data_IF_462328184617
#
_entry.id   IF_462328184617
#
_cell.length_a   1.000
_cell.length_b   1.000
_cell.length_c   1.000
_cell.angle_alpha   90.00
_cell.angle_beta   90.00
_cell.angle_gamma   90.00
#
_symmetry.space_group_name_H-M   'P 1'
#
loop_
_entity.id
_entity.type
_entity.pdbx_description
1 polymer ?
#
# COMPACT_ATOMS: atom_id res chain seq x y z
N UNK A 1 -25.33 8.60 -1.30
CA UNK A 1 -25.94 7.51 -1.18
C UNK A 1 -27.05 7.24 -0.59
N UNK A 2 -28.17 6.15 -0.99
CA UNK A 2 -29.82 6.59 -0.60
C UNK A 2 -29.54 4.81 0.76
N UNK A 3 -30.22 5.02 1.89
CA UNK A 3 -29.42 4.09 2.40
C UNK A 3 -31.18 3.34 2.97
N UNK A 4 -31.30 1.84 2.79
CA UNK A 4 -32.35 0.71 3.21
C UNK A 4 -32.20 0.39 3.97
N UNK A 5 -33.20 0.59 5.32
CA UNK A 5 -32.82 -0.46 6.29
C UNK A 5 -33.61 -2.36 6.07
N UNK A 6 -32.71 -3.40 6.11
CA UNK A 6 -32.89 -4.51 5.81
C UNK A 6 -32.83 -5.33 7.55
N UNK A 7 -33.93 -6.04 8.02
CA UNK A 7 -33.91 -6.92 8.90
C UNK A 7 -33.25 -7.80 8.57
N UNK A 8 -32.22 -9.03 9.87
CA UNK A 8 -31.85 -10.28 9.36
C UNK A 8 -31.63 -10.53 10.63
N UNK A 9 -31.93 -12.25 9.92
CA UNK A 9 -31.86 -12.88 11.59
C UNK A 9 -30.00 -13.28 12.18
N UNK A 10 -30.03 -13.88 12.93
CA UNK A 10 -29.11 -14.22 14.31
C UNK A 10 -27.52 -15.05 12.96
N UNK A 11 -28.68 -15.90 12.03
CA UNK A 11 -27.19 -17.05 11.13
C UNK A 11 -27.04 -15.69 10.56
N UNK A 12 -27.67 -15.13 9.61
CA UNK A 12 -27.05 -13.86 8.45
C UNK A 12 -26.18 -12.85 9.76
N UNK A 13 -26.53 -12.81 10.28
CA UNK A 13 -25.32 -11.52 11.48
C UNK A 13 -24.53 -12.33 11.53
N UNK A 14 -24.67 -13.29 12.20
CA UNK A 14 -23.20 -14.46 12.62
C UNK A 14 -22.29 -14.28 11.39
N UNK A 15 -22.38 -14.75 9.94
CA UNK A 15 -21.83 -15.03 9.22
C UNK A 15 -21.42 -13.65 8.67
N UNK A 16 -22.43 -13.00 8.69
CA UNK A 16 -21.75 -11.40 8.08
C UNK A 16 -20.47 -11.08 9.21
N UNK A 17 -20.26 -11.50 10.30
CA UNK A 17 -19.21 -11.22 11.61
C UNK A 17 -18.08 -11.98 10.99
N UNK A 18 -18.26 -13.09 10.68
CA UNK A 18 -17.06 -14.27 10.50
C UNK A 18 -16.33 -13.97 9.13
N UNK A 19 -16.79 -13.14 8.32
CA UNK A 19 -16.69 -12.54 7.16
C UNK A 19 -15.66 -11.31 6.88
N UNK A 20 -15.79 -10.36 8.22
CA UNK A 20 -15.90 -9.05 8.47
C UNK A 20 -14.72 -8.89 8.94
N UNK A 21 -13.36 -8.34 7.99
CA UNK A 21 -12.25 -8.01 8.99
C UNK A 21 -12.81 -6.68 9.91
N UNK A 22 -11.85 -6.85 11.17
CA UNK A 22 -12.26 -5.93 12.46
C UNK A 22 -11.86 -4.88 11.94
N UNK A 23 -12.88 -3.82 12.43
CA UNK A 23 -12.81 -2.28 12.18
C UNK A 23 -12.48 -1.48 10.68
N UNK A 24 -12.85 -2.63 9.78
CA UNK A 24 -12.71 -2.00 8.74
C UNK A 24 -13.48 -1.92 7.78
N UNK A 25 -14.44 -3.50 7.90
CA UNK A 25 -15.62 -4.04 6.87
C UNK A 25 -17.12 -3.18 7.41
N UNK A 26 -17.43 -2.66 6.62
CA UNK A 26 -19.14 -2.28 7.04
C UNK A 26 -19.55 -3.88 6.40
N UNK A 27 -21.39 -3.62 7.22
CA UNK A 27 -22.27 -4.65 6.49
C UNK A 27 -22.79 -4.63 5.78
N UNK A 28 -22.88 -2.87 4.88
CA UNK A 28 -22.50 -3.23 3.61
C UNK A 28 -21.11 -3.55 2.65
N UNK A 29 -19.84 -3.45 3.16
CA UNK A 29 -18.99 -4.10 2.58
C UNK A 29 -18.93 -5.37 2.41
N UNK A 30 -19.27 -6.06 3.15
CA UNK A 30 -19.29 -7.26 3.34
C UNK A 30 -20.92 -8.25 2.92
N UNK A 31 -21.26 -7.33 2.89
CA UNK A 31 -23.19 -7.62 1.64
C UNK A 31 -22.52 -7.98 0.20
N UNK A 32 -21.87 -6.69 -0.09
CA UNK A 32 -21.57 -6.16 -1.43
C UNK A 32 -20.83 -7.41 -2.37
N UNK A 33 -19.75 -7.94 -1.38
CA UNK A 33 -18.09 -8.78 -1.79
C UNK A 33 -18.97 -10.30 -1.39
N UNK A 34 -20.16 -10.75 -0.82
CA UNK A 34 -20.76 -11.98 -0.63
C UNK A 34 -21.82 -12.12 -1.88
N UNK A 35 -22.50 -11.07 -1.93
CA UNK A 35 -23.96 -11.05 -3.11
C UNK A 35 -23.66 -11.11 -4.38
N UNK A 36 -22.44 -10.06 -4.77
CA UNK A 36 -22.34 -9.56 -6.03
C UNK A 36 -20.92 -9.82 -6.70
N UNK A 37 -19.70 -10.72 -5.69
CA UNK A 37 -18.94 -10.91 -5.60
C UNK A 37 -17.98 -9.68 -6.04
N UNK A 38 -16.59 -9.97 -6.30
CA UNK A 38 -15.94 -8.27 -7.09
C UNK A 38 -16.21 -7.97 -7.82
N UNK A 39 -17.73 -7.57 -8.15
CA UNK A 39 -17.80 -6.64 -9.25
C UNK A 39 -17.92 -4.79 -8.63
N UNK A 40 -16.99 -4.35 -8.52
CA UNK A 40 -16.90 -3.11 -7.84
C UNK A 40 -15.82 -2.21 -7.17
N UNK A 41 -14.73 -3.30 -7.21
CA UNK A 41 -13.48 -2.83 -7.50
C UNK A 41 -12.58 -3.72 -8.00
N UNK A 42 -12.21 -3.51 -9.11
CA UNK A 42 -10.94 -3.64 -9.90
C UNK A 42 -9.94 -3.61 -8.73
N UNK A 43 -9.58 -4.03 -7.64
CA UNK A 43 -8.66 -4.26 -6.95
C UNK A 43 -8.10 -5.45 -8.01
N UNK A 44 -7.74 -5.38 -8.68
CA UNK A 44 -6.87 -6.23 -10.05
C UNK A 44 -6.91 -7.49 -8.98
N UNK A 45 -7.40 -8.68 -9.05
CA UNK A 45 -6.65 -9.76 -9.19
C UNK A 45 -5.29 -10.13 -8.60
N UNK A 46 -5.23 -10.62 -7.88
CA UNK A 46 -3.51 -11.32 -7.98
C UNK A 46 -3.43 -12.01 -9.50
N UNK A 47 -2.70 -10.30 -10.56
CA UNK A 47 -1.56 -10.70 -10.87
C UNK A 47 -0.48 -10.90 -10.00
N UNK A 48 0.04 -12.14 -10.17
CA UNK A 48 1.42 -12.38 -10.17
C UNK A 48 2.18 -11.10 -11.30
N UNK A 49 1.64 -9.79 -10.56
CA UNK A 49 2.64 -8.78 -10.68
C UNK A 49 3.69 -9.25 -9.83
N UNK A 50 4.68 -9.88 -10.09
CA UNK A 50 5.96 -9.46 -9.75
C UNK A 50 6.26 -8.05 -10.25
N UNK A 51 6.08 -7.19 -8.79
CA UNK A 51 7.44 -6.66 -8.71
C UNK A 51 8.40 -7.28 -9.27
N UNK A 52 9.36 -6.65 -9.99
CA UNK A 52 10.49 -7.49 -10.72
C UNK A 52 10.94 -7.43 -9.33
N UNK A 53 11.39 -8.80 -8.87
CA UNK A 53 11.41 -9.31 -7.82
C UNK A 53 12.94 -8.97 -7.23
N UNK A 54 12.83 -8.06 -6.17
CA UNK A 54 13.43 -7.20 -5.71
C UNK A 54 14.01 -8.44 -4.44
N UNK A 55 13.92 -9.33 -4.62
CA UNK A 55 14.73 -10.56 -3.91
C UNK A 55 15.94 -10.26 -5.14
N UNK A 56 16.25 -9.56 -4.93
CA UNK A 56 18.05 -8.92 -5.07
C UNK A 56 18.51 -9.38 -3.79
N UNK A 57 18.74 -10.75 -3.97
CA UNK A 57 19.12 -11.98 -2.67
C UNK A 57 20.80 -11.02 -2.60
N UNK A 58 20.71 -10.33 -1.21
CA UNK A 58 21.67 -9.50 -0.64
C UNK A 58 20.71 -8.01 -0.40
N UNK A 59 19.52 -7.83 -0.23
CA UNK A 59 18.82 -6.54 0.34
C UNK A 59 18.68 -7.20 1.72
N UNK A 60 18.80 -5.86 2.69
CA UNK A 60 18.84 -5.82 4.25
C UNK A 60 17.08 -6.33 4.00
N UNK A 61 16.50 -7.02 4.88
CA UNK A 61 14.99 -7.53 4.74
C UNK A 61 14.23 -5.81 5.32
N UNK A 62 15.15 -4.86 6.36
CA UNK A 62 14.09 -3.84 6.40
C UNK A 62 13.70 -2.86 5.28
N UNK A 63 15.17 -3.05 4.59
CA UNK A 63 14.72 -2.21 2.73
C UNK A 63 13.74 -2.89 1.94
N UNK A 64 13.46 -3.70 2.14
CA UNK A 64 12.41 -4.11 1.81
C UNK A 64 11.39 -4.10 2.20
N UNK A 65 10.92 -4.02 3.32
CA UNK A 65 10.05 -3.70 3.96
C UNK A 65 9.71 -2.00 4.16
N UNK A 66 10.55 -1.33 3.54
CA UNK A 66 10.56 0.04 3.94
C UNK A 66 10.26 0.26 2.24
N UNK A 67 10.32 -0.51 1.43
CA UNK A 67 9.89 -0.15 -0.31
C UNK A 67 8.55 -0.68 -0.47
N UNK A 68 8.21 -1.86 0.49
CA UNK A 68 6.99 -2.33 0.27
C UNK A 68 5.81 -1.26 0.93
N UNK A 69 6.23 -0.56 1.50
CA UNK A 69 5.07 0.73 2.74
C UNK A 69 5.31 1.69 1.04
N UNK A 70 6.07 1.95 0.75
CA UNK A 70 6.24 3.09 -0.45
C UNK A 70 5.34 2.62 -1.33
N UNK A 71 5.37 1.35 -1.64
CA UNK A 71 4.30 1.24 -2.76
C UNK A 71 2.85 1.58 -2.66
N UNK A 72 2.98 0.82 -0.93
CA UNK A 72 1.72 0.95 -0.99
C UNK A 72 0.36 1.80 -0.99
N UNK A 73 1.80 2.92 -0.19
CA UNK A 73 1.07 4.50 -0.32
C UNK A 73 0.92 5.09 -2.01
N UNK A 74 1.87 4.77 -2.78
CA UNK A 74 1.57 5.37 -4.12
C UNK A 74 0.93 4.74 -4.94
N UNK A 75 0.66 4.06 -5.02
CA UNK A 75 -0.31 2.96 -5.70
C UNK A 75 -1.51 2.55 -5.52
N UNK A 76 -1.72 2.07 -4.27
CA UNK A 76 -2.80 2.07 -3.49
C UNK A 76 -3.25 3.37 -2.87
N UNK A 77 -2.89 4.70 -2.55
CA UNK A 77 -3.08 5.40 -2.08
C UNK A 77 -3.52 5.93 -0.74
N UNK A 78 -2.86 4.67 0.11
CA UNK A 78 -2.82 4.29 1.54
C UNK A 78 -2.13 4.85 2.20
N UNK A 79 -2.76 5.43 3.58
CA UNK A 79 -2.00 6.10 4.59
C UNK A 79 -0.54 4.84 4.89
N UNK A 80 0.35 5.66 5.74
CA UNK A 80 1.37 4.93 6.22
C UNK A 80 1.10 3.88 7.20
N UNK A 81 -0.15 4.20 8.03
CA UNK A 81 -0.22 3.29 8.52
C UNK A 81 -1.36 2.33 8.13
N UNK A 82 -2.01 2.47 6.97
CA UNK A 82 -2.74 1.42 6.41
C UNK A 82 -1.66 0.39 5.47
N UNK A 83 -0.80 0.83 4.81
CA UNK A 83 0.58 0.74 4.11
C UNK A 83 1.38 -0.66 4.96
N UNK A 84 1.30 0.11 5.91
CA UNK A 84 2.36 -0.38 7.17
C UNK A 84 1.71 -1.67 7.47
N UNK A 85 0.06 -1.80 7.70
CA UNK A 85 -0.70 -2.97 8.22
C UNK A 85 -0.41 -3.79 7.15
N UNK A 86 -0.77 -3.37 5.75
CA UNK A 86 -0.69 -4.73 5.03
C UNK A 86 0.70 -5.36 4.68
N UNK A 87 2.12 -4.75 5.02
CA UNK A 87 3.00 -5.15 5.09
C UNK A 87 3.28 -6.32 6.20
N UNK A 88 2.65 -5.74 7.54
CA UNK A 88 2.95 -6.42 8.63
C UNK A 88 2.17 -7.93 8.59
N UNK A 89 1.05 -8.03 7.65
CA UNK A 89 0.03 -8.86 7.24
C UNK A 89 1.05 -9.80 6.44
N UNK A 90 1.48 -9.31 5.36
CA UNK A 90 2.24 -10.02 4.53
C UNK A 90 3.42 -10.43 4.88
N UNK A 91 3.77 -10.00 6.12
CA UNK A 91 5.21 -10.84 6.76
C UNK A 91 5.39 -11.49 7.83
N UNK A 92 3.70 -11.39 8.16
CA UNK A 92 3.14 -12.08 9.60
C UNK A 92 4.08 -11.28 11.02
N UNK A 93 4.32 -10.20 11.00
CA UNK A 93 4.46 -9.20 12.10
C UNK A 93 3.57 -8.55 12.32
N UNK A 94 4.02 -7.82 13.77
CA UNK A 94 2.97 -6.58 14.10
C UNK A 94 3.57 -5.43 13.43
N UNK A 95 2.61 -4.62 12.63
CA UNK A 95 2.54 -3.26 12.55
C UNK A 95 3.37 -2.04 13.10
N UNK A 96 3.53 -2.46 14.59
CA UNK A 96 4.30 -1.58 15.57
C UNK A 96 6.13 -1.68 15.36
N UNK A 97 6.38 -3.24 15.42
CA UNK A 97 7.64 -4.01 14.68
C UNK A 97 7.91 -3.59 13.65
N UNK A 98 7.44 -3.34 12.49
CA UNK A 98 7.91 -3.01 11.24
C UNK A 98 8.22 -1.25 11.49
N UNK A 99 7.22 -0.19 11.91
CA UNK A 99 7.48 0.89 12.19
C UNK A 99 8.74 1.12 12.91
N UNK A 100 8.71 0.44 14.14
CA UNK A 100 9.88 0.69 14.60
C UNK A 100 11.32 0.27 14.59
N UNK A 101 10.90 -0.56 13.45
CA UNK A 101 12.35 -1.42 13.05
C UNK A 101 12.84 -0.62 11.78
N UNK A 102 12.30 0.44 10.66
CA UNK A 102 12.57 1.27 9.74
C UNK A 102 12.67 2.44 10.49
N UNK A 103 11.64 3.42 11.55
CA UNK A 103 12.30 4.14 11.86
C UNK A 103 13.85 4.45 12.69
N UNK A 104 13.94 3.33 13.07
CA UNK A 104 15.09 2.81 14.19
C UNK A 104 16.30 3.11 13.32
N UNK A 105 16.08 2.12 12.18
CA UNK A 105 17.34 2.08 11.21
C UNK A 105 17.31 2.97 10.55
N UNK A 106 16.67 3.73 9.96
CA UNK A 106 16.31 5.44 9.56
C UNK A 106 17.22 6.86 10.25
N UNK A 107 16.70 6.21 11.55
CA UNK A 107 17.31 7.17 12.49
C UNK A 107 16.76 8.45 12.74
N UNK A 108 14.78 8.04 12.05
CA UNK A 108 14.05 8.83 12.39
C UNK A 108 12.95 8.70 13.09
N UNK A 109 11.63 9.66 13.38
CA UNK A 109 11.04 9.55 14.21
C UNK A 109 9.55 9.42 12.71
N UNK A 110 8.55 8.30 13.34
CA UNK A 110 7.49 8.15 12.78
C UNK A 110 7.27 9.25 11.63
N UNK A 111 6.79 10.65 12.24
CA UNK A 111 6.01 11.80 12.02
C UNK A 111 7.58 12.50 11.02
N UNK A 112 8.53 12.44 11.11
CA UNK A 112 9.13 12.75 9.83
C UNK A 112 9.52 12.07 8.29
N UNK A 113 9.43 10.75 9.31
CA UNK A 113 9.21 9.98 8.23
C UNK A 113 7.77 10.14 7.02
N UNK A 114 6.70 10.41 8.04
CA UNK A 114 5.46 10.86 7.62
C UNK A 114 5.72 12.06 6.73
N UNK A 115 6.17 13.00 6.63
CA UNK A 115 6.98 14.20 6.22
C UNK A 115 7.41 13.88 4.73
N UNK A 116 8.37 13.31 5.15
CA UNK A 116 9.45 12.93 3.27
C UNK A 116 8.53 12.03 3.09
N UNK A 117 8.01 11.33 3.34
CA UNK A 117 6.87 10.65 2.40
C UNK A 117 5.75 11.92 1.75
N UNK A 118 5.47 12.70 2.18
CA UNK A 118 4.42 13.42 1.94
C UNK A 118 4.96 14.32 1.03
N UNK A 119 6.34 14.62 0.91
CA UNK A 119 6.89 15.19 -0.30
C UNK A 119 6.72 14.92 -1.42
N UNK A 120 6.42 15.60 -2.62
CA UNK A 120 6.07 15.16 -3.70
C UNK A 120 7.73 14.96 -4.43
N UNK A 121 7.50 13.55 -5.38
CA UNK A 121 8.57 13.05 -5.41
C UNK A 121 9.55 12.19 -4.85
N UNK A 122 9.35 12.02 -3.32
CA UNK A 122 10.13 11.12 -2.08
C UNK A 122 11.74 11.96 -2.47
N UNK A 123 11.78 13.21 -2.93
CA UNK A 123 13.33 13.50 -2.90
C UNK A 123 14.12 12.88 -1.48
N UNK A 124 13.45 14.00 -0.50
CA UNK A 124 14.26 13.94 0.81
C UNK A 124 14.13 12.29 1.50
N UNK A 125 13.04 11.22 1.04
CA UNK A 125 12.44 10.09 1.21
C UNK A 125 14.04 9.19 0.15
N UNK A 126 14.21 9.31 -1.06
CA UNK A 126 15.21 8.94 -1.58
C UNK A 126 16.49 9.34 -1.26
N UNK A 127 16.80 10.55 -0.73
CA UNK A 127 18.52 10.63 -0.37
C UNK A 127 18.54 9.75 0.84
N UNK A 128 17.45 10.43 1.81
CA UNK A 128 17.65 9.31 3.08
C UNK A 128 18.07 8.02 3.28
N UNK A 129 17.39 7.53 2.20
CA UNK A 129 17.41 5.70 1.54
C UNK A 129 18.79 5.32 1.16
N UNK A 130 19.23 6.51 0.18
CA UNK A 130 20.86 6.38 -0.57
C UNK A 130 21.87 6.73 0.56
N UNK A 131 21.64 7.63 1.03
CA UNK A 131 22.30 7.54 2.47
C UNK A 131 22.62 6.67 3.40
N UNK A 132 21.66 5.99 3.65
CA UNK A 132 21.99 5.09 4.56
C UNK A 132 22.17 3.81 3.99
N UNK A 133 21.54 3.08 3.11
CA UNK A 133 21.82 2.22 1.99
C UNK A 133 22.81 2.05 1.04
N UNK A 134 24.18 2.73 0.98
CA UNK A 134 25.15 3.61 0.01
C UNK A 134 25.26 2.17 -0.81
N UNK A 135 25.65 0.86 -0.18
CA UNK A 135 25.82 0.04 -1.54
C UNK A 135 24.24 -0.34 -2.14
N UNK A 136 23.15 0.06 -2.06
CA UNK A 136 21.90 -0.26 -2.74
C UNK A 136 21.46 1.07 -3.02
N UNK A 137 22.42 1.97 -3.33
CA UNK A 137 21.69 3.37 -4.14
C UNK A 137 21.40 3.14 -5.53
N UNK A 138 21.66 2.39 -6.61
CA UNK A 138 21.07 2.14 -7.64
C UNK A 138 19.98 1.25 -7.70
N UNK A 139 19.94 0.36 -7.06
CA UNK A 139 18.51 -0.11 -6.76
C UNK A 139 17.22 0.92 -6.01
N UNK A 140 18.14 1.60 -5.43
CA UNK A 140 17.19 2.23 -4.50
C UNK A 140 16.66 3.32 -5.69
N UNK A 141 17.38 4.41 -6.46
CA UNK A 141 17.06 4.96 -7.51
C UNK A 141 16.50 4.46 -8.86
N UNK A 142 16.70 3.08 -9.42
CA UNK A 142 15.58 2.57 -9.97
C UNK A 142 14.25 1.98 -9.87
N UNK A 143 14.38 2.00 -8.62
CA UNK A 143 13.28 1.90 -7.91
C UNK A 143 11.87 2.72 -8.11
N UNK A 144 12.55 4.32 -7.35
CA UNK A 144 11.42 5.17 -7.26
C UNK A 144 11.79 5.87 -8.91
N UNK A 145 12.31 5.60 -9.95
CA UNK A 145 12.60 6.04 -11.11
C UNK A 145 11.18 5.36 -12.18
N UNK A 146 11.51 4.34 -11.70
CA UNK A 146 10.73 2.90 -12.32
C UNK A 146 8.81 3.32 -11.80
N UNK A 147 9.07 3.52 -10.34
CA UNK A 147 7.46 4.06 -9.47
C UNK A 147 6.93 5.11 -10.13
N UNK A 148 7.54 6.23 -10.63
CA UNK A 148 7.45 7.63 -10.69
C UNK A 148 7.45 7.31 -12.81
N UNK A 149 8.07 7.04 -13.29
CA UNK A 149 8.07 6.46 -14.79
C UNK A 149 6.66 5.83 -15.26
N UNK A 150 5.91 5.48 -14.49
CA UNK A 150 4.42 5.10 -14.29
C UNK A 150 3.53 6.16 -14.77
N UNK A 151 4.37 6.96 -13.66
CA UNK A 151 2.99 8.40 -13.44
C UNK A 151 3.06 9.22 -14.81
N UNK A 152 3.95 9.28 -15.69
CA UNK A 152 3.86 10.13 -16.78
C UNK A 152 2.75 9.54 -17.49
N UNK A 153 2.73 8.02 -17.96
CA UNK A 153 2.03 7.64 -18.79
C UNK A 153 0.39 7.61 -18.21
N UNK A 154 -0.01 8.09 -17.02
CA UNK A 154 -1.52 8.23 -16.69
C UNK A 154 -1.82 9.99 -16.98
N UNK A 155 -0.94 10.70 -17.47
CA UNK A 155 -0.76 12.16 -17.65
C UNK A 155 -1.09 11.82 -19.15
N UNK A 156 -1.01 10.54 -20.13
CA UNK A 156 -1.32 10.96 -21.21
C UNK A 156 -2.69 10.54 -21.84
N UNK A 157 -3.36 9.36 -20.31
CA UNK A 157 -4.86 9.11 -20.93
C UNK A 157 -5.69 10.09 -20.61
N UNK A 158 -5.19 11.33 -20.01
CA UNK A 158 -6.24 12.36 -19.25
C UNK A 158 -6.50 13.20 -20.34
N UNK A 159 -5.49 13.26 -21.45
CA UNK A 159 -5.26 14.47 -22.72
C UNK A 159 -6.05 14.16 -24.07
N UNK A 160 -6.56 12.72 -24.05
CA UNK A 160 -7.24 12.80 -25.54
C UNK A 160 -8.78 12.76 -25.30
N UNK A 161 -9.50 12.57 -24.24
CA UNK A 161 -10.92 12.55 -23.78
C UNK A 161 -11.67 14.10 -24.04
N UNK A 162 -10.75 15.23 -24.04
CA UNK A 162 -11.53 15.93 -24.22
C UNK A 162 -11.36 17.22 -25.96
N UNK A 163 -11.21 16.02 -26.95
CA UNK A 163 -11.64 15.97 -28.37
C UNK A 163 -12.64 15.32 -29.19
N UNK A 164 -13.40 15.00 -28.46
CA UNK A 164 -15.00 14.19 -28.53
C UNK A 164 -15.93 15.03 -28.86
#
# INVERSE_FOLDING_TARGET
MKMHLIEIDEKIWSHLQQNAEPFVDTPNSVLNRLIFGEEGKKEEAAASFSIPTVSIQGLPKSLTQILEVVYEIEVNGYSRTQATHRVAKKQGAAPQTITNKYCRQLGKKAHEIDELMAEPGYAGFKDLLTDKYSVHREIIEMYFDSMMSDADDANFLTLEKSQL
#
